data_IF_522215885984
#
_entry.id   IF_522215885984
#
_cell.length_a   1.000
_cell.length_b   1.000
_cell.length_c   1.000
_cell.angle_alpha   90.00
_cell.angle_beta   90.00
_cell.angle_gamma   90.00
#
_symmetry.space_group_name_H-M   'P 1'
#
loop_
_entity.id
_entity.type
_entity.pdbx_description
1 polymer ?
#
# COMPACT_ATOMS: atom_id res chain seq x y z
N UNK A 1 34.75 -60.93 19.30
CA UNK A 1 33.61 -61.32 20.43
C UNK A 1 32.67 -59.59 19.75
N UNK A 2 30.87 -60.27 19.17
CA UNK A 2 30.73 -59.57 18.63
C UNK A 2 29.89 -58.13 19.39
N UNK A 3 30.10 -56.73 18.96
CA UNK A 3 30.10 -55.79 19.58
C UNK A 3 28.66 -55.13 19.69
N UNK A 4 27.62 -55.73 18.69
CA UNK A 4 26.10 -55.73 18.50
C UNK A 4 25.72 -55.58 19.91
N UNK A 5 25.77 -56.55 21.34
CA UNK A 5 24.80 -56.66 22.28
C UNK A 5 25.05 -55.50 22.78
N UNK A 6 26.67 -55.04 23.24
CA UNK A 6 26.76 -53.48 23.83
C UNK A 6 26.25 -52.41 23.05
N UNK A 7 26.35 -52.34 21.72
CA UNK A 7 25.81 -50.98 20.99
C UNK A 7 24.49 -50.75 21.38
N UNK A 8 23.58 -52.45 21.54
CA UNK A 8 22.07 -51.94 21.71
C UNK A 8 21.95 -51.61 23.08
N UNK A 9 22.46 -51.96 23.76
CA UNK A 9 22.15 -51.62 25.37
C UNK A 9 22.54 -50.31 26.06
N UNK A 10 23.67 -49.47 25.15
CA UNK A 10 24.36 -48.41 25.09
C UNK A 10 22.91 -47.39 24.63
N UNK A 11 22.04 -47.76 23.42
CA UNK A 11 21.21 -47.00 22.11
C UNK A 11 19.70 -47.61 23.65
N UNK A 12 20.19 -48.29 23.96
CA UNK A 12 18.60 -48.58 25.21
C UNK A 12 18.71 -47.41 26.95
N UNK A 13 19.90 -47.58 26.81
CA UNK A 13 20.13 -46.69 27.85
C UNK A 13 19.71 -45.21 27.70
N UNK A 14 20.52 -44.84 26.59
CA UNK A 14 20.70 -43.49 25.95
C UNK A 14 19.23 -42.93 26.01
N UNK A 15 18.11 -44.20 24.90
CA UNK A 15 16.49 -43.86 24.90
C UNK A 15 15.78 -43.10 26.83
N UNK A 16 16.22 -44.57 27.58
CA UNK A 16 15.79 -44.47 28.63
C UNK A 16 15.73 -42.76 29.00
N UNK A 17 17.02 -42.83 29.36
CA UNK A 17 17.60 -41.27 29.59
C UNK A 17 16.73 -39.90 29.33
N UNK A 18 16.96 -40.25 28.06
CA UNK A 18 16.50 -38.84 27.20
C UNK A 18 14.68 -39.29 27.12
N UNK A 19 14.00 -40.36 27.58
CA UNK A 19 12.55 -40.30 27.65
C UNK A 19 12.60 -39.36 29.23
N UNK A 20 12.85 -39.82 30.27
CA UNK A 20 12.72 -39.68 31.58
C UNK A 20 13.34 -38.22 31.97
N UNK A 21 14.51 -37.46 31.26
CA UNK A 21 14.34 -36.03 30.91
C UNK A 21 13.10 -35.42 29.88
N UNK A 22 12.60 -36.01 28.92
CA UNK A 22 11.45 -34.99 28.64
C UNK A 22 9.98 -34.92 29.46
N UNK A 23 10.29 -36.75 29.90
CA UNK A 23 8.71 -36.43 31.03
C UNK A 23 9.02 -35.22 31.99
N UNK A 24 10.37 -35.08 32.36
CA UNK A 24 10.74 -34.59 33.56
C UNK A 24 10.83 -32.91 33.46
N UNK A 25 11.19 -32.60 31.89
CA UNK A 25 10.99 -31.05 31.60
C UNK A 25 9.85 -30.84 31.42
N UNK A 26 8.24 -31.81 30.77
CA UNK A 26 6.78 -31.80 30.44
C UNK A 26 6.62 -31.30 31.64
N UNK A 27 7.05 -32.02 32.89
CA UNK A 27 5.89 -31.55 34.23
C UNK A 27 6.61 -30.36 35.04
N UNK A 28 8.04 -29.57 34.76
CA UNK A 28 8.28 -28.46 34.96
C UNK A 28 8.78 -27.66 34.17
N UNK A 29 7.87 -27.58 32.69
CA UNK A 29 7.21 -26.27 32.00
C UNK A 29 6.12 -26.03 32.75
N UNK A 30 6.68 -24.61 33.46
CA UNK A 30 5.09 -23.89 33.58
C UNK A 30 4.38 -23.24 32.46
N UNK A 31 3.29 -23.95 32.30
CA UNK A 31 2.34 -22.91 31.68
C UNK A 31 2.50 -21.78 32.00
N UNK A 32 3.20 -20.82 31.49
CA UNK A 32 3.45 -19.37 31.69
C UNK A 32 1.64 -19.84 30.42
N UNK A 33 0.56 -19.61 31.26
CA UNK A 33 -0.87 -19.68 30.52
C UNK A 33 -0.27 -18.05 29.42
N UNK A 34 -0.77 -18.44 28.07
CA UNK A 34 -0.23 -17.53 27.07
C UNK A 34 -1.45 -16.25 27.05
N UNK A 35 -1.03 -15.67 27.85
CA UNK A 35 -2.04 -14.49 28.16
C UNK A 35 -2.23 -13.45 26.95
N UNK A 36 -3.24 -13.76 26.63
CA UNK A 36 -4.09 -13.64 25.57
C UNK A 36 -3.80 -12.10 25.19
N UNK A 37 -2.45 -12.27 23.57
CA UNK A 37 -2.36 -10.90 23.51
C UNK A 37 -3.62 -10.12 23.27
N UNK A 38 -3.39 -8.57 23.99
CA UNK A 38 -4.37 -7.57 24.14
C UNK A 38 -5.24 -7.11 22.81
N UNK A 39 -6.40 -7.27 22.28
CA UNK A 39 -6.64 -7.42 20.78
C UNK A 39 -6.56 -6.06 20.40
N UNK A 40 -5.89 -6.39 19.19
CA UNK A 40 -5.28 -5.45 18.37
C UNK A 40 -6.61 -4.44 18.27
N UNK A 41 -5.90 -2.97 18.99
CA UNK A 41 -7.17 -1.53 18.37
C UNK A 41 -6.94 -1.45 16.99
N UNK A 42 -8.03 -1.66 16.31
CA UNK A 42 -8.47 -1.50 14.94
C UNK A 42 -8.96 -0.26 14.84
N UNK A 43 -8.03 0.99 14.09
CA UNK A 43 -8.27 2.12 13.65
C UNK A 43 -9.40 1.98 12.62
N UNK A 44 -10.76 2.33 12.87
CA UNK A 44 -11.53 2.54 11.76
C UNK A 44 -11.19 4.21 10.81
N UNK A 45 -10.79 3.93 9.75
CA UNK A 45 -10.97 5.10 9.10
C UNK A 45 -11.70 4.98 8.16
N UNK A 46 -12.40 6.38 8.18
CA UNK A 46 -13.67 6.64 7.49
C UNK A 46 -12.90 8.22 6.85
N UNK A 47 -13.33 8.50 5.82
CA UNK A 47 -12.86 9.61 4.75
C UNK A 47 -14.12 10.16 4.26
N UNK A 48 -14.08 11.76 4.47
CA UNK A 48 -15.46 12.20 3.15
C UNK A 48 -14.69 12.64 2.31
N UNK A 49 -13.24 12.69 2.17
CA UNK A 49 -12.29 13.30 0.59
C UNK A 49 -12.48 12.61 -0.12
N UNK A 50 -12.53 13.36 -1.48
CA UNK A 50 -12.40 12.67 -3.02
C UNK A 50 -11.64 11.21 -2.80
N UNK A 51 -12.50 10.12 -3.41
CA UNK A 51 -11.20 8.79 -3.84
C UNK A 51 -11.52 8.57 -5.06
N UNK A 52 -10.31 7.96 -5.04
CA UNK A 52 -10.15 7.16 -7.08
C UNK A 52 -9.85 5.92 -6.95
N UNK A 53 -10.54 4.87 -7.39
CA UNK A 53 -9.99 3.60 -7.34
C UNK A 53 -9.13 3.43 -8.85
N UNK A 54 -8.18 2.88 -8.69
CA UNK A 54 -7.15 2.84 -9.29
C UNK A 54 -6.86 0.82 -9.66
N UNK A 55 -7.31 0.68 -10.99
CA UNK A 55 -7.33 -0.22 -11.34
C UNK A 55 -5.55 -1.09 -11.78
N UNK A 56 -5.27 -1.70 -11.25
CA UNK A 56 -3.96 -2.16 -11.35
C UNK A 56 -3.54 -3.69 -11.86
N UNK A 57 -4.57 -4.32 -12.25
CA UNK A 57 -5.02 -5.68 -12.20
C UNK A 57 -3.80 -6.30 -13.51
N UNK A 58 -3.86 -5.63 -14.65
CA UNK A 58 -3.42 -6.09 -15.57
C UNK A 58 -2.03 -6.23 -15.95
N UNK A 59 -1.57 -7.58 -15.46
CA UNK A 59 -0.37 -7.46 -15.42
C UNK A 59 0.69 -7.16 -16.87
N UNK A 60 1.77 -6.77 -16.14
CA UNK A 60 2.79 -6.08 -17.07
C UNK A 60 2.15 -4.98 -17.83
N UNK A 61 1.57 -4.27 -16.79
CA UNK A 61 0.50 -2.64 -17.18
C UNK A 61 0.95 -1.69 -16.39
N UNK A 62 0.92 -0.53 -16.98
CA UNK A 62 0.85 0.61 -15.46
C UNK A 62 -0.27 0.91 -15.74
N UNK A 63 -1.22 1.21 -15.06
CA UNK A 63 -2.33 2.14 -14.79
C UNK A 63 -1.93 3.62 -14.31
N UNK A 64 -1.61 4.69 -15.03
CA UNK A 64 -0.94 6.05 -15.07
C UNK A 64 -2.51 6.66 -14.39
N UNK A 65 -2.38 7.80 -13.51
CA UNK A 65 -3.28 8.45 -13.14
C UNK A 65 -3.28 9.94 -13.06
N UNK A 66 -4.13 10.37 -12.80
CA UNK A 66 -3.63 12.10 -12.63
C UNK A 66 -5.00 12.44 -12.56
N UNK A 67 -4.16 13.38 -11.20
CA UNK A 67 -5.65 13.53 -9.76
C UNK A 67 -6.37 15.12 -10.08
N UNK A 68 -5.98 15.47 -11.08
CA UNK A 68 -6.10 17.18 -11.28
C UNK A 68 -7.91 16.74 -12.19
N UNK A 69 -7.58 15.64 -13.00
CA UNK A 69 -8.55 15.33 -14.39
C UNK A 69 -9.51 14.32 -13.62
N UNK A 70 -8.79 13.64 -12.89
CA UNK A 70 -9.44 12.13 -12.23
C UNK A 70 -9.69 11.14 -13.50
N UNK A 71 -8.75 11.31 -14.46
CA UNK A 71 -8.10 10.29 -15.84
C UNK A 71 -7.41 9.09 -15.18
N UNK A 72 -7.41 8.16 -15.68
CA UNK A 72 -6.82 6.97 -15.81
C UNK A 72 -6.70 6.06 -17.32
N UNK A 73 -4.99 5.65 -17.48
CA UNK A 73 -5.05 4.96 -18.36
C UNK A 73 -3.83 4.19 -18.30
N UNK A 74 -4.10 2.94 -19.48
CA UNK A 74 -3.37 1.76 -18.91
C UNK A 74 -2.65 1.29 -20.19
N UNK A 75 -1.36 1.20 -19.91
CA UNK A 75 0.05 1.38 -20.89
C UNK A 75 1.07 -0.18 -20.67
N UNK A 76 0.99 -0.99 -21.50
CA UNK A 76 1.74 -1.53 -21.03
C UNK A 76 3.19 -1.51 -21.04
N UNK A 77 3.87 -2.08 -19.76
CA UNK A 77 5.40 -2.30 -19.39
C UNK A 77 6.10 -3.26 -20.34
N UNK A 78 6.39 -2.34 -21.52
CA UNK A 78 7.23 -3.01 -22.75
C UNK A 78 7.66 -1.64 -23.18
N UNK A 79 8.80 -1.84 -24.39
CA UNK A 79 9.23 -0.57 -25.10
C UNK A 79 8.24 0.44 -25.48
N UNK A 80 7.36 -0.02 -25.73
CA UNK A 80 6.67 1.34 -25.78
C UNK A 80 6.17 2.11 -24.87
N UNK A 81 6.11 1.67 -23.76
CA UNK A 81 6.08 2.66 -22.30
C UNK A 81 6.48 4.06 -22.18
N UNK A 82 7.75 4.20 -22.89
CA UNK A 82 8.57 5.50 -22.45
C UNK A 82 8.00 6.49 -23.46
N UNK A 83 7.28 5.88 -24.55
CA UNK A 83 7.04 6.59 -25.44
C UNK A 83 5.06 7.29 -24.71
N UNK A 84 4.43 6.43 -24.12
CA UNK A 84 3.25 6.39 -23.96
C UNK A 84 3.37 7.55 -22.48
N UNK A 85 4.67 7.48 -21.77
CA UNK A 85 5.19 8.24 -20.58
C UNK A 85 5.27 9.81 -21.06
N UNK A 86 5.76 10.03 -22.41
CA UNK A 86 5.88 11.45 -22.58
C UNK A 86 4.67 11.85 -23.13
N UNK A 87 3.99 10.80 -23.58
CA UNK A 87 2.79 11.84 -24.39
C UNK A 87 1.73 11.68 -23.94
N UNK A 88 1.13 10.70 -22.53
CA UNK A 88 -0.12 11.20 -21.59
C UNK A 88 0.53 11.99 -20.78
N UNK A 89 -0.59 12.96 -20.32
CA UNK A 89 -0.07 13.57 -19.17
C UNK A 89 -0.95 12.37 -17.41
N UNK A 90 0.30 12.79 -17.03
CA UNK A 90 -0.24 11.92 -15.88
C UNK A 90 0.64 11.88 -14.53
N UNK A 91 0.49 11.87 -13.51
CA UNK A 91 1.14 12.16 -12.76
C UNK A 91 1.63 10.62 -11.32
N UNK A 92 0.77 9.86 -10.95
CA UNK A 92 1.19 8.80 -10.50
C UNK A 92 1.03 7.11 -11.47
N UNK A 93 2.06 6.08 -11.67
CA UNK A 93 1.95 5.13 -12.05
C UNK A 93 1.86 4.17 -11.53
N UNK A 94 0.61 3.50 -11.28
CA UNK A 94 0.02 1.78 -10.46
C UNK A 94 0.46 1.12 -10.98
N UNK A 95 1.45 -0.51 -10.73
CA UNK A 95 1.37 -1.64 -11.50
C UNK A 95 1.25 -2.37 -10.29
N UNK A 96 0.56 -3.23 -9.89
CA UNK A 96 -0.09 -4.07 -8.45
C UNK A 96 0.26 -3.49 -7.44
N UNK A 97 1.40 -3.50 -6.64
CA UNK A 97 1.60 -3.37 -5.00
C UNK A 97 3.19 -1.95 -5.66
N UNK A 98 3.51 -2.02 -6.74
CA UNK A 98 4.75 -0.82 -7.35
C UNK A 98 3.86 0.65 -7.48
N UNK A 99 4.20 1.52 -7.22
CA UNK A 99 3.78 2.36 -7.33
C UNK A 99 5.15 3.90 -7.55
N UNK A 100 4.99 4.41 -8.87
CA UNK A 100 6.13 5.56 -9.63
C UNK A 100 5.50 6.94 -9.42
N UNK A 101 6.18 7.51 -9.48
CA UNK A 101 6.13 8.80 -10.02
C UNK A 101 5.99 9.05 -11.54
N UNK A 102 5.31 10.06 -12.09
CA UNK A 102 6.08 10.88 -12.88
C UNK A 102 7.07 12.05 -13.15
N UNK A 103 8.83 11.43 -12.76
CA UNK A 103 9.74 12.25 -12.25
C UNK A 103 11.15 11.30 -11.63
N UNK A 104 12.01 12.16 -12.30
CA UNK A 104 13.23 11.04 -12.28
C UNK A 104 13.93 10.51 -12.96
N UNK A 105 13.86 8.72 -12.59
CA UNK A 105 14.34 7.96 -13.48
C UNK A 105 13.17 7.59 -14.80
N UNK A 106 12.03 8.02 -14.04
CA UNK A 106 10.73 7.15 -14.86
C UNK A 106 10.49 8.38 -16.04
N UNK A 107 10.79 9.89 -15.28
CA UNK A 107 10.56 10.88 -16.72
C UNK A 107 11.50 12.28 -16.13
N UNK A 108 12.32 11.84 -17.03
CA UNK A 108 13.64 13.00 -16.43
C UNK A 108 12.94 14.41 -16.93
N UNK A 109 12.07 14.64 -17.63
CA UNK A 109 11.41 15.62 -17.65
C UNK A 109 10.24 16.04 -16.65
N UNK A 110 9.50 15.32 -15.95
CA UNK A 110 8.96 15.29 -15.10
C UNK A 110 9.88 15.49 -14.31
N UNK A 111 8.63 16.14 -12.85
CA UNK A 111 9.83 16.79 -11.89
C UNK A 111 8.42 16.52 -10.81
N UNK A 112 7.86 15.62 -10.71
CA UNK A 112 7.05 14.67 -9.39
C UNK A 112 7.45 14.01 -8.82
N UNK A 113 7.32 14.50 -7.51
CA UNK A 113 8.32 13.78 -6.10
C UNK A 113 6.99 13.67 -4.99
N UNK A 114 7.80 12.40 -4.22
CA UNK A 114 6.75 12.19 -2.85
C UNK A 114 7.52 12.66 -1.96
N UNK A 115 6.87 13.11 -0.47
CA UNK A 115 7.17 12.79 0.91
C UNK A 115 6.69 11.93 1.87
N UNK A 116 6.78 11.06 2.04
CA UNK A 116 5.97 9.94 3.08
C UNK A 116 6.26 10.74 4.47
N UNK A 117 4.73 11.17 5.06
CA UNK A 117 4.30 11.82 6.46
C UNK A 117 4.19 10.85 7.37
N UNK A 118 4.08 9.65 7.20
CA UNK A 118 4.39 8.22 7.87
C UNK A 118 2.88 8.13 8.19
N UNK A 119 2.02 7.34 9.52
CA UNK A 119 1.17 7.33 9.72
C UNK A 119 0.27 8.69 10.79
N UNK A 120 0.44 9.48 10.21
CA UNK A 120 -0.42 10.63 10.74
C UNK A 120 -1.90 11.30 10.39
N UNK A 121 -2.27 11.97 11.65
CA UNK A 121 -3.72 12.46 10.89
C UNK A 121 -3.91 12.88 9.57
N UNK A 122 -4.65 12.58 8.56
CA UNK A 122 -4.85 13.35 6.96
C UNK A 122 -5.21 14.54 6.96
N UNK A 123 -6.27 14.92 7.64
CA UNK A 123 -7.02 15.90 7.94
C UNK A 123 -6.23 16.86 9.00
N UNK A 124 -5.36 16.49 9.98
CA UNK A 124 -4.56 17.82 10.32
C UNK A 124 -3.16 18.11 9.58
N UNK A 125 -2.91 17.27 8.05
CA UNK A 125 -1.95 17.98 7.11
C UNK A 125 -2.83 18.83 6.67
N UNK A 126 -2.43 19.90 6.99
CA UNK A 126 -2.98 21.32 6.13
C UNK A 126 -2.03 22.36 5.31
N UNK A 127 -0.94 22.21 5.72
CA UNK A 127 0.36 22.57 4.14
C UNK A 127 1.30 21.30 3.29
N UNK A 128 1.52 21.49 2.44
CA UNK A 128 2.82 20.81 1.97
C UNK A 128 3.83 21.46 2.01
N UNK A 129 4.94 20.56 2.52
CA UNK A 129 6.38 20.98 2.79
C UNK A 129 7.03 21.36 1.20
N UNK A 130 7.53 22.47 1.55
CA UNK A 130 8.54 22.99 0.23
C UNK A 130 9.57 22.40 -0.96
N UNK A 131 9.96 21.33 0.34
CA UNK A 131 11.18 20.49 0.15
C UNK A 131 11.20 19.91 0.37
N UNK A 132 12.00 18.51 0.14
CA UNK A 132 12.59 16.90 0.69
C UNK A 132 11.36 15.70 -0.51
N UNK A 133 11.01 16.35 -1.65
CA UNK A 133 10.31 15.28 -2.39
C UNK A 133 11.34 14.26 -3.10
N UNK A 134 10.85 13.24 -2.73
CA UNK A 134 12.04 12.36 -3.37
C UNK A 134 11.39 11.64 -4.72
N UNK A 135 12.18 11.55 -5.76
CA UNK A 135 11.35 11.45 -7.61
C UNK A 135 12.15 9.94 -7.71
N UNK A 136 11.55 8.96 -8.79
CA UNK A 136 12.13 8.11 -8.91
C UNK A 136 13.59 7.28 -9.45
N UNK A 137 13.51 6.38 -8.82
CA UNK A 137 14.94 5.99 -9.52
C UNK A 137 14.83 4.27 -9.92
N UNK A 138 16.20 4.23 -10.15
CA UNK A 138 16.29 2.88 -11.03
C UNK A 138 17.34 2.12 -9.79
N UNK A 139 16.69 1.04 -8.97
CA UNK A 139 17.43 0.11 -7.77
C UNK A 139 17.76 -1.41 -8.84
N UNK A 140 18.76 -1.88 -8.73
CA UNK A 140 18.71 -3.19 -9.05
C UNK A 140 17.94 -3.52 -10.57
N UNK A 141 18.06 -2.78 -11.55
CA UNK A 141 17.17 -2.84 -12.51
C UNK A 141 15.80 -2.36 -12.89
N UNK A 142 14.98 -1.99 -11.41
CA UNK A 142 13.65 -1.53 -11.36
C UNK A 142 13.66 -0.17 -11.15
N UNK A 143 12.37 0.76 -11.68
CA UNK A 143 11.92 1.41 -10.69
C UNK A 143 11.56 1.30 -9.61
N UNK A 144 11.68 2.86 -8.76
CA UNK A 144 11.14 2.34 -7.35
C UNK A 144 11.26 3.88 -7.27
N UNK A 145 10.10 4.21 -6.42
CA UNK A 145 9.95 5.62 -5.57
C UNK A 145 10.49 4.98 -4.04
N UNK A 146 10.95 5.49 -3.16
CA UNK A 146 11.81 4.77 -2.03
C UNK A 146 10.27 5.46 -0.63
N UNK A 147 9.82 6.48 -1.06
CA UNK A 147 8.86 6.79 -0.28
C UNK A 147 7.79 6.34 -0.40
N UNK A 148 7.59 5.49 -1.39
CA UNK A 148 5.82 4.63 -2.00
C UNK A 148 6.13 3.51 -2.01
N UNK A 149 7.71 2.73 -1.71
CA UNK A 149 7.96 1.42 -2.02
C UNK A 149 7.10 0.55 -0.96
N UNK A 150 6.71 1.15 -0.13
CA UNK A 150 6.69 0.31 1.66
C UNK A 150 5.59 0.82 2.40
N UNK A 151 4.32 1.00 0.93
CA UNK A 151 3.20 1.60 1.30
C UNK A 151 1.99 0.32 1.81
N UNK A 152 2.91 -0.78 1.87
CA UNK A 152 1.83 -1.50 3.07
C UNK A 152 2.49 -2.63 3.75
N UNK A 153 1.92 -3.61 4.44
CA UNK A 153 2.33 -4.83 4.78
C UNK A 153 1.35 -5.83 4.46
N UNK A 154 2.42 -6.96 4.15
CA UNK A 154 2.17 -8.48 4.06
C UNK A 154 1.67 -9.17 4.82
N UNK A 155 0.66 -9.61 4.77
CA UNK A 155 -0.15 -10.38 5.82
C UNK A 155 0.20 -11.86 5.63
N UNK A 156 1.35 -12.55 6.27
CA UNK A 156 1.62 -13.82 5.74
C UNK A 156 0.68 -15.25 5.90
N UNK A 157 -0.08 -14.99 6.85
CA UNK A 157 -1.25 -15.85 7.29
C UNK A 157 -2.35 -16.21 6.50
N UNK A 158 -2.73 -14.99 5.75
CA UNK A 158 -3.90 -14.69 4.93
C UNK A 158 -3.16 -14.40 3.65
N UNK A 159 -2.18 -14.25 3.56
CA UNK A 159 -1.32 -13.87 2.03
C UNK A 159 -2.19 -12.45 1.17
N UNK A 160 -2.51 -11.87 2.43
CA UNK A 160 -3.27 -9.98 2.02
C UNK A 160 -2.18 -8.95 2.19
N UNK A 161 -2.48 -8.00 1.76
CA UNK A 161 -1.85 -6.38 1.33
C UNK A 161 -2.70 -5.45 2.51
N UNK A 162 -2.36 -5.33 3.56
CA UNK A 162 -2.47 -4.36 4.46
C UNK A 162 -1.78 -2.50 3.86
N UNK A 163 -2.54 -1.90 4.05
CA UNK A 163 -2.17 -0.75 3.88
C UNK A 163 -1.98 -0.02 5.17
N UNK A 164 -0.18 0.56 5.29
CA UNK A 164 -0.37 1.07 6.53
C UNK A 164 -1.20 2.52 6.73
N UNK A 165 -1.79 2.68 5.48
CA UNK A 165 -2.30 4.18 6.18
C UNK A 165 -1.76 5.13 5.80
N UNK A 166 -0.61 5.53 5.50
CA UNK A 166 0.49 6.67 5.63
C UNK A 166 0.13 7.67 4.50
N UNK A 167 0.29 9.02 5.38
CA UNK A 167 0.24 10.51 4.57
C UNK A 167 1.32 10.60 3.67
N UNK A 168 0.86 10.81 2.28
CA UNK A 168 1.97 11.26 1.58
C UNK A 168 1.86 12.61 0.84
N UNK A 169 2.48 13.29 0.72
CA UNK A 169 2.32 14.53 0.12
C UNK A 169 3.24 14.01 -1.18
N UNK A 170 2.62 14.67 -2.42
CA UNK A 170 3.36 14.79 -3.66
C UNK A 170 2.95 15.86 -4.22
N UNK A 171 4.15 16.61 -4.98
CA UNK A 171 4.37 17.22 -5.59
C UNK A 171 4.33 16.98 -7.30
N UNK A 172 3.61 17.68 -8.06
CA UNK A 172 2.88 17.35 -9.08
C UNK A 172 3.58 18.31 -9.90
N UNK A 173 3.18 18.69 -11.28
CA UNK A 173 3.72 19.71 -12.04
C UNK A 173 3.02 21.08 -11.84
N UNK A 174 4.07 21.97 -12.56
CA UNK A 174 3.24 23.52 -12.41
C UNK A 174 3.89 23.90 -10.88
N UNK A 175 4.03 23.34 -9.83
CA UNK A 175 4.45 23.47 -8.30
C UNK A 175 3.04 23.02 -7.34
N UNK A 176 2.50 22.90 -8.29
CA UNK A 176 0.83 22.35 -7.47
C UNK A 176 1.44 20.62 -6.71
N UNK A 177 0.14 21.06 -5.54
CA UNK A 177 0.64 19.80 -4.47
C UNK A 177 -0.77 18.91 -4.39
N UNK A 178 -0.35 17.71 -3.59
CA UNK A 178 -1.71 16.81 -3.48
C UNK A 178 -1.06 16.17 -2.45
N UNK A 179 -1.73 16.03 -0.95
CA UNK A 179 -1.55 14.88 0.14
C UNK A 179 -2.63 13.92 -0.71
N UNK A 180 -2.15 12.28 -0.09
CA UNK A 180 -2.93 11.51 -0.65
C UNK A 180 -2.42 9.91 0.75
N UNK A 181 -3.73 9.19 0.59
CA UNK A 181 -3.12 8.09 1.15
C UNK A 181 -4.08 7.01 0.79
N UNK A 182 -3.53 5.92 0.38
CA UNK A 182 -4.00 4.37 -0.06
C UNK A 182 -4.60 3.64 1.42
N UNK A 183 -6.61 3.63 1.00
CA UNK A 183 -7.07 3.04 1.64
C UNK A 183 -7.00 1.96 1.98
N UNK A 184 -7.31 1.12 0.62
CA UNK A 184 -7.11 -0.18 0.32
C UNK A 184 -6.37 -0.71 -1.14
N UNK A 185 -6.13 -2.57 -0.95
CA UNK A 185 -5.37 -2.48 -2.20
C UNK A 185 -6.86 -3.70 -2.99
N UNK A 186 -7.81 -3.68 -2.39
CA UNK A 186 -8.91 -4.22 -2.87
C UNK A 186 -9.89 -3.46 -3.25
N UNK A 187 -10.32 -2.66 -3.81
CA UNK A 187 -11.37 -1.37 -3.87
C UNK A 187 -12.43 -2.08 -3.59
N UNK A 188 -13.14 -3.36 -4.02
CA UNK A 188 -14.16 -4.18 -4.39
C UNK A 188 -14.55 -4.69 -2.76
N UNK A 189 -13.85 -4.42 -1.61
CA UNK A 189 -13.90 -4.86 -0.67
C UNK A 189 -13.48 -3.72 0.71
N UNK A 190 -14.27 -3.80 1.58
CA UNK A 190 -13.82 -3.06 2.71
C UNK A 190 -12.50 -3.93 3.03
N UNK A 191 -11.92 -2.74 4.09
CA UNK A 191 -10.27 -3.44 4.57
C UNK A 191 -10.53 -4.78 5.61
N UNK A 192 -11.33 -4.41 6.49
CA UNK A 192 -11.97 -5.03 7.04
C UNK A 192 -11.96 -6.89 6.67
N UNK A 193 -12.42 -6.47 5.63
CA UNK A 193 -13.35 -8.15 5.11
C UNK A 193 -12.01 -8.82 5.07
N UNK A 194 -11.01 -8.34 4.34
CA UNK A 194 -9.64 -8.47 3.76
C UNK A 194 -8.12 -8.62 5.10
N UNK A 195 -9.08 -9.25 6.47
CA UNK A 195 -8.45 -8.94 7.76
C UNK A 195 -8.46 -10.24 8.10
N UNK A 196 -9.60 -11.31 8.24
CA UNK A 196 -9.83 -12.43 8.66
C UNK A 196 -9.52 -13.64 7.78
N UNK A 197 -10.14 -13.46 6.57
CA UNK A 197 -9.91 -14.21 5.65
C UNK A 197 -9.23 -13.83 4.37
N UNK A 198 -8.81 -14.80 3.64
CA UNK A 198 -7.60 -14.34 2.32
C UNK A 198 -8.75 -13.70 1.45
N UNK A 199 -7.83 -13.07 0.67
CA UNK A 199 -8.93 -11.80 -0.19
C UNK A 199 -8.67 -12.61 -1.70
N UNK A 200 -9.75 -12.80 -2.42
CA UNK A 200 -9.60 -13.34 -3.65
C UNK A 200 -8.28 -12.57 -4.99
N UNK A 201 -7.61 -13.66 -5.19
CA UNK A 201 -6.46 -12.61 -6.50
C UNK A 201 -7.12 -11.88 -7.38
N UNK A 202 -8.67 -12.09 -7.57
CA UNK A 202 -9.47 -11.40 -8.40
C UNK A 202 -9.49 -10.05 -8.44
N UNK A 203 -9.82 -10.05 -6.80
CA UNK A 203 -10.27 -8.48 -6.49
C UNK A 203 -8.60 -7.91 -5.91
N UNK A 204 -7.57 -8.30 -5.88
CA UNK A 204 -6.42 -7.69 -5.85
C UNK A 204 -6.09 -6.84 -6.91
N UNK A 205 -4.89 -5.75 -6.52
CA UNK A 205 -4.32 -5.08 -7.36
C UNK A 205 -5.53 -4.24 -8.01
N UNK A 206 -6.24 -3.67 -7.17
CA UNK A 206 -7.55 -2.54 -7.61
C UNK A 206 -7.28 -1.58 -6.42
N UNK A 207 -6.71 -0.56 -6.13
CA UNK A 207 -6.16 0.42 -5.15
C UNK A 207 -7.97 1.32 -4.89
N UNK A 208 -7.75 1.91 -3.82
CA UNK A 208 -8.30 2.75 -3.48
C UNK A 208 -8.03 3.76 -2.42
N UNK A 209 -7.64 5.23 -3.22
CA UNK A 209 -6.57 6.23 -3.06
C UNK A 209 -7.64 7.45 -2.34
N UNK A 210 -7.20 7.65 -1.53
CA UNK A 210 -7.88 9.05 -0.62
C UNK A 210 -7.08 10.05 -1.42
N UNK A 211 -7.47 11.36 -1.76
CA UNK A 211 -6.39 12.65 -1.73
C UNK A 211 -7.19 13.91 -2.42
N UNK A 212 -5.79 14.34 -1.95
CA UNK A 212 -7.10 16.70 -1.43
C UNK A 212 -5.48 16.77 -2.64
N UNK A 213 -6.31 18.13 -3.03
CA UNK A 213 -5.58 18.51 -4.42
C UNK A 213 -5.31 19.89 -3.14
N UNK A 214 -3.72 20.57 -3.14
CA UNK A 214 -4.06 21.99 -2.55
C UNK A 214 -4.47 23.12 -3.49
N UNK A 215 -4.80 24.12 -2.98
CA UNK A 215 -5.58 25.24 -3.52
C UNK A 215 -4.86 26.05 -4.58
N UNK A 216 -5.18 25.98 -5.88
CA UNK A 216 -4.11 26.31 -6.98
C UNK A 216 -3.08 27.49 -6.67
N UNK A 217 -1.89 27.40 -7.37
CA UNK A 217 -1.04 28.25 -6.87
C UNK A 217 -0.57 28.30 -5.73
N UNK A 218 -0.74 27.20 -4.44
CA UNK A 218 -0.73 27.17 -3.29
C UNK A 218 -0.20 26.17 -2.79
N UNK A 219 0.25 26.12 -1.57
CA UNK A 219 0.95 24.80 -0.97
C UNK A 219 0.01 24.32 0.49
N UNK A 220 -1.68 25.29 0.36
CA UNK A 220 -2.45 24.93 1.67
C UNK A 220 -3.52 24.03 0.77
N UNK A 221 -3.97 22.91 1.74
CA UNK A 221 -4.92 22.03 1.87
C UNK A 221 -5.89 22.89 1.77
N UNK A 222 -7.20 22.77 1.27
CA UNK A 222 -8.15 22.94 1.71
C UNK A 222 -8.67 22.09 3.05
N UNK A 223 -9.63 22.94 3.90
CA UNK A 223 -9.83 21.78 5.09
C UNK A 223 -11.16 21.02 4.30
N UNK A 224 -11.52 19.94 5.26
CA UNK A 224 -12.90 19.69 5.26
C UNK A 224 -13.74 20.48 6.06
N UNK A 225 -14.11 21.10 6.09
CA UNK A 225 -15.38 21.59 7.13
C UNK A 225 -16.73 20.42 7.22
N UNK A 226 -16.82 20.03 7.68
CA UNK A 226 -17.87 18.90 8.01
C UNK A 226 -19.09 19.69 7.68
N UNK A 227 -19.23 19.40 6.53
CA UNK A 227 -21.12 19.88 6.05
C UNK A 227 -21.06 20.12 4.70
N UNK A 228 -19.97 20.37 3.75
CA UNK A 228 -20.60 20.97 2.63
C UNK A 228 -20.07 20.37 1.47
N UNK A 229 -20.63 18.68 1.28
CA UNK A 229 -20.67 18.00 0.22
C UNK A 229 -22.25 17.55 -0.30
N UNK A 230 -22.96 18.49 -0.31
CA UNK A 230 -24.10 18.60 -0.87
C UNK A 230 -24.18 19.78 -2.36
N UNK A 231 -24.55 18.79 -3.55
CA UNK A 231 -24.68 19.64 -5.15
C UNK A 231 -23.56 19.72 -5.68
N UNK A 232 -23.33 18.10 -6.04
CA UNK A 232 -22.79 18.22 -7.55
C UNK A 232 -23.46 16.98 -7.99
N UNK A 233 -24.43 17.05 -8.39
CA UNK A 233 -26.07 16.28 -9.38
C UNK A 233 -25.33 17.19 -10.41
N UNK A 234 -24.40 16.24 -11.24
CA UNK A 234 -24.92 17.09 -12.73
C UNK A 234 -26.03 16.71 -13.24
N UNK A 235 -26.84 17.94 -13.67
CA UNK A 235 -27.80 17.98 -14.47
C UNK A 235 -27.76 16.97 -15.73
N UNK A 236 -28.40 15.80 -16.22
CA UNK A 236 -28.01 15.76 -17.74
C UNK A 236 -29.43 15.92 -18.20
N UNK A 237 -29.32 16.90 -18.61
CA UNK A 237 -30.23 17.68 -19.85
C UNK A 237 -29.83 17.66 -21.26
N UNK A 238 -29.81 16.49 -21.75
CA UNK A 238 -30.07 16.15 -23.19
C UNK A 238 -31.47 16.15 -23.93
N UNK A 239 -31.99 17.07 -24.25
CA UNK A 239 -33.11 17.19 -25.14
C UNK A 239 -33.17 16.30 -26.31
N UNK A 240 -34.02 15.56 -26.40
CA UNK A 240 -34.83 14.81 -27.89
C UNK A 240 -35.38 16.43 -28.76
N UNK A 241 -34.46 16.08 -29.57
CA UNK A 241 -35.49 16.68 -31.30
C UNK A 241 -35.08 15.96 -32.04
#
# INVERSE_FOLDING_TARGET
>A
MNPTPKIFLMLLGATLIFHTALNYMIDNIEEFETVPLPPKKIKKISTNNPTIQVNAKIKDSWSLVNFSSGKTHSVADNKAREKAFQEISWDLGFSRTKIITNGGATNPQGKTGVINLGPVDFDKVSKAPRKGYVEDKISFGSLINKELSDWYNYRTRTHNIESKKNVYVVKLKNNRFMKMRILNYYCGKKDEECRTMMCSRQQAACLTVEYVLAKNGTEQFPQNIAGSNLAHNIDSSTNLN
#
